data_IF_647045255140
#
_entry.id   IF_647045255140
#
_cell.length_a   1.000
_cell.length_b   1.000
_cell.length_c   1.000
_cell.angle_alpha   90.00
_cell.angle_beta   90.00
_cell.angle_gamma   90.00
#
_symmetry.space_group_name_H-M   'P 1'
#
loop_
_entity.id
_entity.type
_entity.pdbx_description
1 polymer ?
#
# COMPACT_ATOMS: atom_id res chain seq x y z
N UNK A 1 -8.44 10.66 31.88
CA UNK A 1 -7.75 9.33 31.01
C UNK A 1 -7.73 10.06 29.88
N UNK A 2 -8.69 9.87 28.95
CA UNK A 2 -8.82 10.60 27.42
C UNK A 2 -7.80 11.43 26.92
N UNK A 3 -7.78 12.60 27.58
CA UNK A 3 -6.45 13.90 27.66
C UNK A 3 -5.10 12.94 27.47
N UNK A 4 -4.79 12.19 28.36
CA UNK A 4 -3.78 11.26 28.30
C UNK A 4 -3.47 10.62 27.06
N UNK A 5 -4.82 10.12 26.78
CA UNK A 5 -4.46 9.11 25.41
C UNK A 5 -4.10 10.09 24.01
N UNK A 6 -4.97 10.97 24.24
CA UNK A 6 -4.86 12.25 23.14
C UNK A 6 -3.67 13.05 22.95
N UNK A 7 -2.94 12.57 23.75
CA UNK A 7 -1.78 13.57 24.19
C UNK A 7 -0.55 12.32 24.07
N UNK A 8 -0.57 11.24 24.10
CA UNK A 8 0.34 10.37 23.25
C UNK A 8 0.37 9.32 22.05
N UNK A 9 -1.21 10.17 21.54
CA UNK A 9 -1.64 9.77 20.27
C UNK A 9 -0.81 11.10 19.55
N UNK A 10 -0.57 12.50 20.01
CA UNK A 10 -0.55 13.42 19.19
C UNK A 10 1.14 13.10 19.46
N UNK A 11 1.85 12.99 20.35
CA UNK A 11 3.35 13.07 20.49
C UNK A 11 3.89 11.78 19.63
N UNK A 12 3.27 10.69 19.44
CA UNK A 12 3.39 9.20 18.81
C UNK A 12 3.66 9.97 17.29
N UNK A 13 2.52 10.90 16.71
CA UNK A 13 2.25 11.19 15.09
C UNK A 13 3.37 12.28 14.60
N UNK A 14 3.46 12.88 16.03
CA UNK A 14 4.99 13.82 15.99
C UNK A 14 6.13 13.72 15.58
N UNK A 15 6.44 12.31 16.40
CA UNK A 15 7.39 11.51 16.29
C UNK A 15 7.81 11.18 15.36
N UNK A 16 6.62 10.39 14.56
CA UNK A 16 6.76 9.62 13.32
C UNK A 16 6.77 10.71 12.04
N UNK A 17 6.19 11.51 12.43
CA UNK A 17 6.35 13.01 11.39
C UNK A 17 7.94 13.57 11.69
N UNK A 18 8.91 13.43 12.76
CA UNK A 18 10.34 13.78 12.52
C UNK A 18 10.83 12.75 12.75
N UNK A 19 10.63 11.72 11.57
CA UNK A 19 11.58 10.66 11.65
C UNK A 19 13.39 10.78 11.47
N UNK A 20 13.15 12.13 10.62
CA UNK A 20 14.56 12.39 9.87
C UNK A 20 15.66 12.71 10.81
N UNK A 21 14.56 13.80 11.75
CA UNK A 21 15.08 14.43 12.63
C UNK A 21 16.17 13.88 13.93
N UNK A 22 14.80 12.69 14.28
CA UNK A 22 14.92 11.59 15.34
C UNK A 22 16.03 10.94 15.19
N UNK A 23 16.09 10.59 13.60
CA UNK A 23 16.70 9.53 12.87
C UNK A 23 16.43 8.19 13.66
N UNK A 24 15.09 8.25 13.73
CA UNK A 24 14.42 7.05 14.70
C UNK A 24 13.10 6.13 13.47
N UNK A 25 13.48 4.73 13.19
CA UNK A 25 12.72 4.46 11.97
C UNK A 25 11.11 4.83 12.35
N UNK A 26 10.01 5.11 11.67
CA UNK A 26 8.51 5.25 11.90
C UNK A 26 7.89 4.40 12.52
N UNK A 27 8.36 3.30 12.16
CA UNK A 27 7.85 1.66 12.64
C UNK A 27 7.89 1.97 14.23
N UNK A 28 8.84 2.40 15.00
CA UNK A 28 9.43 2.42 16.19
C UNK A 28 7.81 3.16 17.22
N UNK A 29 8.01 4.80 17.04
CA UNK A 29 7.04 6.01 17.42
C UNK A 29 5.49 4.92 17.09
N UNK A 30 5.32 4.39 16.63
CA UNK A 30 4.14 3.56 15.74
C UNK A 30 3.51 2.92 16.61
N UNK A 31 4.32 1.47 16.69
CA UNK A 31 3.96 0.69 17.46
C UNK A 31 4.26 1.34 18.87
N UNK A 32 4.66 2.13 19.66
CA UNK A 32 4.88 2.48 20.94
C UNK A 32 3.66 2.86 21.19
N UNK A 33 3.27 3.65 20.21
CA UNK A 33 1.57 4.65 20.48
C UNK A 33 1.03 3.70 20.41
N UNK A 34 0.79 2.86 19.64
CA UNK A 34 -0.07 1.72 19.45
C UNK A 34 -0.38 1.11 21.13
N UNK A 35 0.61 0.66 21.02
CA UNK A 35 0.77 -0.52 22.69
C UNK A 35 0.37 0.42 23.91
N UNK A 36 1.11 1.98 23.94
CA UNK A 36 0.98 2.87 24.82
C UNK A 36 -0.69 2.83 25.22
N UNK A 37 -1.01 3.65 23.85
CA UNK A 37 -2.96 3.83 23.95
C UNK A 37 -3.62 2.29 24.03
N UNK A 38 -3.77 1.64 23.61
CA UNK A 38 -4.25 0.21 24.15
C UNK A 38 -4.40 0.21 25.42
N UNK A 39 -2.91 0.42 26.20
CA UNK A 39 -2.55 -0.23 28.02
C UNK A 39 -3.42 1.04 28.66
N UNK A 40 -3.32 2.16 28.09
CA UNK A 40 -3.87 2.98 28.88
C UNK A 40 -5.86 3.47 28.71
N UNK A 41 -6.11 2.84 27.49
CA UNK A 41 -7.39 2.41 27.60
C UNK A 41 -8.07 1.19 28.54
N UNK A 42 -7.05 0.12 28.44
CA UNK A 42 -7.33 -0.72 29.44
C UNK A 42 -7.29 -1.01 30.60
N UNK A 43 -6.44 0.04 31.45
CA UNK A 43 -6.22 0.84 32.74
C UNK A 43 -7.31 1.48 32.93
N UNK A 44 -7.76 2.07 31.73
CA UNK A 44 -8.56 3.01 32.37
C UNK A 44 -10.14 3.29 32.09
N UNK A 45 -10.11 1.62 32.01
CA UNK A 45 -11.61 1.52 31.01
C UNK A 45 -12.77 1.95 32.31
N UNK A 46 -12.63 1.55 33.23
CA UNK A 46 -13.67 2.59 34.44
C UNK A 46 -14.14 4.04 34.44
N UNK A 47 -12.93 4.76 33.86
CA UNK A 47 -13.36 6.24 33.55
C UNK A 47 -14.02 6.38 32.42
N UNK A 48 -14.37 5.24 31.64
CA UNK A 48 -15.19 5.36 30.27
C UNK A 48 -16.37 5.50 30.40
N UNK A 49 -17.32 6.20 30.16
CA UNK A 49 -18.87 6.83 30.55
C UNK A 49 -19.55 5.99 29.02
N UNK A 50 -18.45 6.37 27.89
CA UNK A 50 -19.40 5.97 26.34
C UNK A 50 -18.07 4.73 25.69
N UNK A 51 -18.87 3.63 24.97
CA UNK A 51 -17.80 3.41 24.58
C UNK A 51 -18.29 2.71 23.27
N UNK A 52 -17.67 3.57 21.76
CA UNK A 52 -18.03 2.97 20.44
C UNK A 52 -17.14 1.90 19.79
N UNK A 53 -18.28 0.39 19.55
CA UNK A 53 -18.14 -0.52 19.15
C UNK A 53 -17.81 -0.08 17.54
N UNK A 54 -16.54 -0.26 17.27
CA UNK A 54 -15.98 -0.07 15.94
C UNK A 54 -16.34 -1.11 15.00
N UNK A 55 -16.04 -2.48 15.53
CA UNK A 55 -16.81 -3.73 14.87
C UNK A 55 -18.25 -3.88 14.55
N UNK A 56 -18.99 -2.76 15.11
CA UNK A 56 -20.57 -2.98 15.10
C UNK A 56 -20.81 -1.76 14.41
N UNK A 57 -19.83 -0.66 14.45
CA UNK A 57 -20.64 0.69 14.01
C UNK A 57 -21.33 1.44 14.81
N UNK A 58 -21.43 0.86 16.30
CA UNK A 58 -22.27 1.45 16.93
C UNK A 58 -22.13 2.01 18.38
N UNK A 59 -22.67 2.43 19.00
CA UNK A 59 -22.54 2.95 20.56
C UNK A 59 -23.28 1.63 21.52
N UNK A 60 -22.66 1.15 22.42
CA UNK A 60 -22.28 0.21 23.27
C UNK A 60 -23.59 1.16 24.36
N UNK A 61 -24.92 1.05 24.40
CA UNK A 61 -25.86 1.02 25.15
C UNK A 61 -25.11 0.62 26.45
N UNK A 62 -25.39 1.81 27.33
CA UNK A 62 -25.22 1.69 28.74
C UNK A 62 -23.87 1.23 29.43
N UNK A 63 -23.15 1.22 28.42
CA UNK A 63 -21.29 1.27 28.56
C UNK A 63 -21.09 1.49 30.15
N UNK A 64 -21.56 2.97 30.12
CA UNK A 64 -20.98 3.75 31.67
C UNK A 64 -21.31 2.93 32.77
N UNK A 65 -22.28 2.48 33.10
CA UNK A 65 -23.27 1.63 34.12
C UNK A 65 -22.68 0.25 33.71
N UNK A 66 -22.20 -0.20 33.21
CA UNK A 66 -21.25 -1.49 33.16
C UNK A 66 -20.28 -1.84 34.46
N UNK A 67 -19.79 -2.81 34.96
CA UNK A 67 -19.12 -3.25 35.94
C UNK A 67 -17.87 -3.91 34.67
N UNK A 68 -16.56 -3.61 35.63
CA UNK A 68 -15.33 -3.57 35.02
C UNK A 68 -15.20 -4.96 33.94
N UNK A 69 -15.50 -6.21 35.13
CA UNK A 69 -15.17 -7.35 34.96
C UNK A 69 -16.85 -7.89 34.87
N UNK A 70 -16.94 -9.45 34.14
CA UNK A 70 -18.19 -10.01 33.74
C UNK A 70 -18.83 -10.42 35.33
N UNK A 71 -20.03 -10.00 35.13
CA UNK A 71 -20.75 -10.83 36.22
C UNK A 71 -22.22 -11.54 35.85
N UNK A 72 -22.60 -12.04 36.76
CA UNK A 72 -23.94 -13.03 36.23
C UNK A 72 -25.02 -12.36 37.02
N UNK A 73 -26.14 -12.05 36.11
CA UNK A 73 -27.81 -11.23 36.40
C UNK A 73 -28.21 -12.36 37.26
N UNK A 74 -29.00 -11.95 37.78
CA UNK A 74 -30.58 -13.20 39.06
C UNK A 74 -30.62 -14.07 37.89
N UNK A 75 -30.86 -14.04 36.66
CA UNK A 75 -31.03 -15.19 35.73
C UNK A 75 -30.12 -15.91 35.96
N UNK A 76 -28.91 -16.00 35.63
CA UNK A 76 -27.57 -17.04 35.48
C UNK A 76 -27.21 -16.62 34.51
N UNK A 77 -27.86 -15.75 33.59
CA UNK A 77 -26.89 -15.29 32.41
C UNK A 77 -25.48 -14.15 32.60
N UNK A 78 -24.34 -14.32 31.59
CA UNK A 78 -23.30 -13.84 32.35
C UNK A 78 -23.86 -12.22 31.22
N UNK A 79 -23.25 -11.42 32.18
CA UNK A 79 -23.56 -9.84 31.67
C UNK A 79 -21.94 -9.78 31.65
N UNK A 80 -21.47 -9.47 30.25
CA UNK A 80 -20.06 -9.06 29.84
C UNK A 80 -19.52 -7.50 29.98
N UNK A 81 -18.57 -7.73 30.66
CA UNK A 81 -17.68 -6.37 31.36
C UNK A 81 -17.07 -5.58 30.18
N UNK A 82 -16.97 -3.87 31.23
CA UNK A 82 -16.38 -2.89 30.42
C UNK A 82 -14.86 -3.40 29.90
N UNK A 83 -14.35 -4.41 30.56
CA UNK A 83 -12.78 -5.38 29.63
C UNK A 83 -13.07 -5.62 28.87
N UNK A 84 -14.28 -6.79 29.15
CA UNK A 84 -14.32 -7.95 27.88
C UNK A 84 -14.65 -7.31 26.90
N UNK A 85 -15.71 -6.07 26.52
CA UNK A 85 -15.93 -5.11 25.59
C UNK A 85 -14.50 -4.71 24.77
N UNK A 86 -13.80 -3.84 25.40
CA UNK A 86 -12.56 -3.29 25.03
C UNK A 86 -11.88 -4.71 24.60
N UNK A 87 -11.68 -5.21 24.92
CA UNK A 87 -10.47 -6.59 24.33
C UNK A 87 -11.60 -7.27 23.30
N UNK A 88 -12.77 -7.57 22.95
CA UNK A 88 -13.34 -7.52 22.15
C UNK A 88 -12.85 -6.57 20.81
N UNK A 89 -12.98 -5.58 20.71
CA UNK A 89 -12.67 -4.64 20.08
C UNK A 89 -11.21 -4.66 19.53
N UNK A 90 -10.31 -4.56 20.43
CA UNK A 90 -8.83 -5.03 20.25
C UNK A 90 -8.69 -5.72 19.54
N UNK A 91 -9.61 -6.80 19.50
CA UNK A 91 -8.58 -8.77 18.68
C UNK A 91 -9.57 -8.52 17.53
N UNK A 92 -10.56 -7.78 17.76
CA UNK A 92 -11.39 -6.85 15.61
C UNK A 92 -10.06 -6.85 15.52
N UNK A 93 -10.00 -5.88 15.85
CA UNK A 93 -8.73 -4.79 14.85
C UNK A 93 -7.63 -5.23 14.76
N UNK A 94 -7.11 -6.12 15.69
CA UNK A 94 -5.63 -7.55 15.37
C UNK A 94 -6.11 -8.00 14.40
N UNK A 95 -7.32 -8.87 14.48
CA UNK A 95 -7.52 -9.62 13.36
C UNK A 95 -7.66 -9.06 12.48
N UNK A 96 -8.47 -8.25 11.71
CA UNK A 96 -8.34 -7.47 10.54
C UNK A 96 -6.67 -6.87 10.27
N UNK A 97 -6.20 -6.15 11.10
CA UNK A 97 -4.41 -6.14 10.58
C UNK A 97 -4.09 -7.44 10.35
N UNK A 98 -4.14 -8.62 10.92
CA UNK A 98 -3.63 -9.89 10.92
C UNK A 98 -3.98 -9.97 9.11
N UNK A 99 -5.30 -10.26 8.82
CA UNK A 99 -5.72 -10.64 7.63
C UNK A 99 -5.15 -10.04 6.65
N UNK A 100 -4.61 -8.22 6.49
CA UNK A 100 -4.07 -7.41 5.81
C UNK A 100 -2.40 -7.96 5.75
N UNK A 101 -1.65 -8.37 6.67
CA UNK A 101 -0.70 -8.58 6.71
C UNK A 101 -0.50 -9.93 5.63
N UNK A 102 -1.78 -11.00 6.00
CA UNK A 102 -1.54 -12.14 5.49
C UNK A 102 -1.59 -12.26 3.68
N UNK A 103 -2.38 -11.56 3.33
CA UNK A 103 -2.86 -11.21 1.92
C UNK A 103 -1.63 -10.62 1.00
N UNK A 104 -1.08 -9.20 2.10
CA UNK A 104 0.24 -9.07 1.39
C UNK A 104 1.19 -9.74 1.63
N UNK A 105 1.62 -10.54 2.93
CA UNK A 105 2.51 -11.19 2.53
C UNK A 105 2.88 -12.70 1.50
N UNK A 106 1.44 -12.76 1.16
CA UNK A 106 0.48 -13.79 0.05
C UNK A 106 1.31 -13.36 -1.57
N UNK A 107 0.81 -12.22 -1.32
CA UNK A 107 0.92 -11.12 -3.09
C UNK A 107 2.36 -10.73 -3.65
N UNK A 108 3.45 -10.64 -1.76
CA UNK A 108 4.85 -9.85 -2.24
C UNK A 108 5.49 -11.88 -2.42
N UNK A 109 5.19 -12.33 -2.13
CA UNK A 109 5.65 -13.71 -2.19
C UNK A 109 5.48 -14.30 -3.80
N UNK A 110 4.53 -14.27 -4.25
CA UNK A 110 3.95 -14.38 -5.25
C UNK A 110 5.09 -13.90 -6.37
N UNK A 111 5.48 -12.13 -6.11
CA UNK A 111 5.99 -11.16 -7.17
C UNK A 111 7.56 -11.81 -6.47
N UNK A 112 7.76 -11.96 -5.77
CA UNK A 112 9.17 -11.93 -5.53
C UNK A 112 9.64 -13.75 -6.06
N UNK A 113 8.70 -14.53 -6.08
CA UNK A 113 8.54 -15.98 -7.19
C UNK A 113 8.54 -15.32 -8.78
N UNK A 114 8.18 -14.54 -9.29
CA UNK A 114 8.24 -14.02 -10.28
C UNK A 114 9.76 -13.23 -11.16
N UNK A 115 9.96 -12.59 -9.72
CA UNK A 115 11.41 -11.84 -9.77
C UNK A 115 12.46 -13.13 -9.72
N UNK A 116 12.33 -14.08 -8.89
CA UNK A 116 13.50 -14.80 -8.69
C UNK A 116 13.76 -15.77 -10.16
N UNK A 117 12.68 -16.06 -10.79
CA UNK A 117 12.73 -16.50 -12.26
C UNK A 117 12.93 -16.03 -13.51
N UNK A 118 13.17 -14.32 -12.94
CA UNK A 118 13.65 -13.34 -13.74
C UNK A 118 12.60 -13.02 -14.54
N UNK A 119 11.42 -13.33 -14.23
CA UNK A 119 10.20 -13.00 -14.91
C UNK A 119 9.86 -11.50 -15.65
N UNK A 120 10.28 -11.04 -14.90
CA UNK A 120 10.17 -9.50 -15.20
C UNK A 120 11.10 -8.76 -16.49
N UNK A 121 12.21 -9.53 -16.71
CA UNK A 121 12.86 -9.60 -17.88
C UNK A 121 12.15 -9.95 -19.15
N UNK A 122 11.15 -10.35 -19.79
CA UNK A 122 10.16 -10.40 -20.48
C UNK A 122 9.77 -9.19 -20.91
N UNK A 123 10.07 -8.22 -19.67
CA UNK A 123 8.99 -6.91 -20.19
C UNK A 123 10.27 -6.57 -21.14
N UNK A 124 11.07 -6.30 -20.42
CA UNK A 124 12.41 -5.89 -21.23
C UNK A 124 12.40 -5.61 -22.90
N UNK A 125 11.74 -7.00 -23.33
CA UNK A 125 11.80 -7.65 -24.84
C UNK A 125 10.56 -6.69 -25.51
N UNK A 126 9.99 -5.92 -24.82
CA UNK A 126 8.76 -4.81 -25.17
C UNK A 126 9.00 -3.62 -25.10
N UNK A 127 10.86 -3.17 -24.80
CA UNK A 127 11.31 -1.71 -24.58
C UNK A 127 12.22 -1.99 -26.08
N UNK A 128 11.69 -1.20 -26.81
CA UNK A 128 12.42 -1.45 -27.89
C UNK A 128 12.32 -0.20 -28.94
N UNK A 129 12.25 1.11 -28.11
CA UNK A 129 11.68 2.47 -28.90
C UNK A 129 13.45 3.52 -28.54
N UNK A 130 13.87 3.61 -29.53
CA UNK A 130 14.78 4.43 -29.70
C UNK A 130 14.56 6.13 -29.46
N UNK A 131 12.96 6.49 -29.73
CA UNK A 131 12.95 8.03 -29.60
C UNK A 131 12.15 8.16 -27.86
N UNK A 132 12.79 9.08 -27.28
CA UNK A 132 12.57 9.37 -26.08
C UNK A 132 10.74 9.70 -25.62
N UNK A 133 10.65 10.65 -26.31
CA UNK A 133 9.17 10.12 -26.48
C UNK A 133 7.90 9.02 -26.78
N UNK A 134 8.74 8.14 -27.45
CA UNK A 134 7.62 6.99 -27.19
C UNK A 134 8.27 6.12 -26.07
N UNK A 135 9.70 5.79 -25.81
CA UNK A 135 10.03 5.33 -24.49
C UNK A 135 9.13 5.53 -23.03
N UNK A 136 8.94 7.39 -23.15
CA UNK A 136 7.83 7.92 -22.00
C UNK A 136 6.61 6.98 -21.78
N UNK A 137 6.18 7.12 -22.97
CA UNK A 137 4.67 6.87 -23.14
C UNK A 137 4.78 5.53 -22.89
N UNK A 138 5.37 4.33 -23.25
CA UNK A 138 5.55 2.78 -23.25
C UNK A 138 5.82 2.84 -21.38
N UNK A 139 7.22 3.40 -20.94
CA UNK A 139 6.95 3.08 -19.56
C UNK A 139 5.64 3.58 -18.75
N UNK A 140 4.88 4.78 -19.01
CA UNK A 140 4.02 5.25 -17.89
C UNK A 140 3.25 4.12 -18.43
N UNK A 141 2.63 3.63 -19.17
CA UNK A 141 1.67 2.50 -19.39
C UNK A 141 1.54 1.23 -18.96
N UNK A 142 2.78 1.06 -19.24
CA UNK A 142 3.39 -0.61 -18.63
C UNK A 142 3.29 -0.35 -16.90
N UNK A 143 3.79 0.91 -16.21
CA UNK A 143 3.86 1.26 -14.65
C UNK A 143 2.37 1.05 -14.03
N UNK A 144 1.46 2.29 -15.36
CA UNK A 144 0.20 1.93 -14.67
C UNK A 144 -0.98 0.57 -14.57
N UNK A 145 -0.18 -0.40 -15.94
CA UNK A 145 -0.79 -1.68 -16.12
C UNK A 145 -0.49 -2.38 -14.84
N UNK A 146 1.08 -2.61 -14.48
CA UNK A 146 1.56 -3.13 -14.26
C UNK A 146 1.08 -2.71 -12.41
N UNK A 147 1.02 -1.78 -11.83
CA UNK A 147 0.86 -1.68 -10.73
C UNK A 147 -0.52 -1.92 -10.05
N UNK A 148 -1.19 -1.63 -10.92
CA UNK A 148 -2.54 -2.20 -11.01
C UNK A 148 -3.25 -3.70 -10.91
N UNK A 149 -1.67 -4.42 -11.07
CA UNK A 149 -1.71 -6.03 -10.76
C UNK A 149 -1.00 -6.02 -9.60
N UNK A 150 0.22 -6.22 -9.49
CA UNK A 150 1.24 -6.38 -8.33
C UNK A 150 1.01 -4.71 -7.59
N UNK A 151 1.97 -4.26 -7.14
CA UNK A 151 1.60 -3.01 -6.31
C UNK A 151 2.38 -1.56 -6.82
N UNK A 152 2.32 -0.53 -6.40
CA UNK A 152 2.56 0.43 -7.01
C UNK A 152 4.60 0.73 -6.64
N UNK A 153 4.94 -0.03 -5.23
CA UNK A 153 6.57 0.30 -5.12
C UNK A 153 7.22 -1.09 -5.86
N UNK A 154 6.80 -2.24 -6.43
CA UNK A 154 6.94 -3.37 -6.67
C UNK A 154 7.59 -2.52 -8.48
N UNK A 155 6.16 -2.63 -9.13
CA UNK A 155 6.63 -1.82 -10.35
C UNK A 155 7.16 -1.18 -10.32
N UNK A 156 7.76 -0.29 -9.50
CA UNK A 156 9.05 0.99 -9.75
C UNK A 156 10.11 0.68 -9.83
N UNK A 157 10.02 -0.29 -8.77
CA UNK A 157 11.17 -0.98 -8.77
C UNK A 157 11.66 -1.54 -9.98
N UNK A 158 10.78 -2.56 -10.62
CA UNK A 158 10.87 -3.36 -11.76
C UNK A 158 11.41 -2.38 -12.87
N UNK A 159 10.46 -1.45 -13.06
CA UNK A 159 10.54 -0.62 -14.30
C UNK A 159 11.96 0.41 -14.41
N UNK A 160 12.46 1.11 -12.90
CA UNK A 160 13.14 1.63 -12.67
C UNK A 160 14.82 0.97 -13.28
N UNK A 161 14.74 -0.26 -12.77
CA UNK A 161 15.51 -1.16 -12.79
C UNK A 161 16.04 -1.42 -14.60
N UNK A 162 14.58 -2.23 -14.99
CA UNK A 162 14.91 -1.77 -16.61
C UNK A 162 15.09 -0.25 -17.69
N UNK A 163 14.88 0.82 -16.89
CA UNK A 163 15.36 1.99 -16.87
C UNK A 163 16.59 2.32 -16.98
N UNK A 164 17.30 2.04 -15.95
CA UNK A 164 18.86 1.89 -15.70
C UNK A 164 19.77 1.12 -16.78
N UNK A 165 19.22 -0.03 -17.07
CA UNK A 165 20.28 -0.59 -18.38
C UNK A 165 19.87 0.02 -19.49
N UNK A 166 18.75 0.77 -19.61
CA UNK A 166 18.43 1.94 -20.94
C UNK A 166 19.06 2.55 -21.55
N UNK A 167 18.71 3.39 -20.67
CA UNK A 167 19.01 5.03 -20.31
C UNK A 167 20.31 5.30 -19.50
N UNK A 168 21.77 5.71 -20.06
CA UNK A 168 22.73 5.66 -19.68
C UNK A 168 22.87 6.71 -18.72
N UNK A 169 22.36 8.45 -19.03
CA UNK A 169 22.44 9.54 -18.84
C UNK A 169 21.28 9.84 -17.26
N UNK A 170 21.99 9.65 -16.69
CA UNK A 170 21.71 10.37 -15.23
C UNK A 170 20.21 11.02 -15.15
N UNK A 171 20.45 12.44 -15.79
CA UNK A 171 19.41 13.06 -15.74
C UNK A 171 18.31 12.67 -16.67
N UNK A 172 18.16 12.19 -17.91
CA UNK A 172 17.05 11.69 -18.20
C UNK A 172 16.34 10.50 -17.25
N UNK A 173 17.57 9.74 -16.64
CA UNK A 173 16.89 8.65 -15.91
C UNK A 173 15.88 9.24 -14.34
N UNK A 174 16.38 10.39 -13.97
CA UNK A 174 15.66 10.96 -12.97
C UNK A 174 14.61 11.61 -13.79
N UNK A 175 14.04 12.04 -14.73
CA UNK A 175 12.82 12.42 -15.45
C UNK A 175 11.83 11.67 -15.76
N UNK A 176 12.44 10.07 -16.40
CA UNK A 176 11.70 9.08 -16.69
C UNK A 176 11.70 8.25 -15.21
N UNK A 177 12.00 8.22 -14.15
CA UNK A 177 11.51 7.77 -12.83
C UNK A 177 11.15 8.43 -12.61
N UNK A 178 10.58 10.04 -12.07
CA UNK A 178 10.00 10.31 -11.55
C UNK A 178 8.29 9.85 -12.54
N UNK A 179 8.58 10.57 -13.45
CA UNK A 179 6.97 10.04 -14.55
C UNK A 179 6.66 8.52 -14.39
N UNK A 180 7.74 7.90 -14.18
CA UNK A 180 7.29 5.94 -13.46
C UNK A 180 6.76 5.97 -12.46
N UNK A 181 7.48 6.72 -11.31
CA UNK A 181 6.26 6.82 -10.14
C UNK A 181 4.95 7.25 -10.28
N UNK A 182 5.23 8.40 -10.84
CA UNK A 182 3.70 9.12 -10.36
C UNK A 182 3.00 8.01 -11.46
N UNK A 183 2.82 7.54 -12.52
CA UNK A 183 1.66 6.42 -13.27
C UNK A 183 1.84 5.24 -12.32
N UNK A 184 2.80 4.47 -11.67
CA UNK A 184 2.85 3.72 -11.05
C UNK A 184 1.71 3.79 -9.71
N UNK A 185 1.98 4.88 -8.58
CA UNK A 185 0.71 5.59 -8.12
C UNK A 185 -0.29 5.86 -8.50
N UNK A 186 -0.90 6.19 -9.88
CA UNK A 186 -1.66 6.48 -10.08
C UNK A 186 -2.35 4.84 -10.81
N UNK A 187 -1.71 3.93 -11.43
CA UNK A 187 -1.95 2.79 -11.30
C UNK A 187 -2.59 1.85 -10.35
N UNK A 188 -1.74 1.80 -9.30
CA UNK A 188 -2.44 1.28 -7.56
C UNK A 188 -4.07 1.71 -7.36
N UNK A 189 -3.75 2.76 -7.43
CA UNK A 189 -4.69 3.98 -6.66
C UNK A 189 -6.20 3.23 -6.94
N UNK A 190 -6.90 2.52 -8.23
CA UNK A 190 -7.73 2.10 -8.96
C UNK A 190 -8.14 0.63 -8.40
N UNK A 191 -7.22 0.09 -8.64
CA UNK A 191 -7.45 -1.58 -8.45
C UNK A 191 -7.19 -1.54 -6.47
N UNK A 192 -7.64 -2.78 -6.30
CA UNK A 192 -7.86 -3.13 -4.71
C UNK A 192 -6.67 -3.70 -4.23
N UNK A 193 -5.73 -4.25 -5.04
CA UNK A 193 -4.45 -4.99 -4.92
C UNK A 193 -3.20 -3.90 -5.29
N UNK A 194 -3.72 -3.11 -5.96
CA UNK A 194 -2.36 -1.91 -6.50
C UNK A 194 -1.58 -1.34 -5.92
N UNK A 195 -2.54 -1.46 -4.45
CA UNK A 195 -1.59 -0.09 -3.55
C UNK A 195 -2.03 -0.38 -1.81
N UNK A 196 -1.19 -0.38 -1.11
CA UNK A 196 -1.78 -1.26 0.36
C UNK A 196 -2.58 -0.28 1.20
N UNK A 197 -2.73 1.11 0.87
CA UNK A 197 -4.00 2.20 0.80
C UNK A 197 -5.63 1.37 0.37
N UNK A 198 -5.49 0.98 -0.62
CA UNK A 198 -6.71 0.84 -1.47
C UNK A 198 -7.18 -1.00 -0.78
N UNK A 199 -5.84 -1.95 -0.53
CA UNK A 199 -6.28 -3.22 -0.06
C UNK A 199 -6.67 -2.95 1.16
N UNK A 200 -6.10 -1.96 2.22
CA UNK A 200 -6.50 -1.80 3.39
C UNK A 200 -8.18 -1.59 3.42
N UNK A 201 -8.74 -0.47 2.42
CA UNK A 201 -10.18 0.11 2.74
C UNK A 201 -11.11 -1.37 1.87
N UNK A 202 -10.13 -2.25 1.08
CA UNK A 202 -11.24 -3.47 0.68
C UNK A 202 -11.19 -4.45 1.54
N UNK A 203 -9.93 -5.06 2.21
CA UNK A 203 -9.80 -5.89 3.25
C UNK A 203 -11.25 -5.58 4.16
N UNK A 204 -10.96 -4.34 4.91
CA UNK A 204 -11.88 -3.08 6.19
C UNK A 204 -13.18 -3.57 5.39
N UNK A 205 -13.62 -3.61 4.42
CA UNK A 205 -15.04 -3.47 3.55
C UNK A 205 -15.64 -1.82 3.34
N UNK A 206 -14.48 -1.76 3.13
CA UNK A 206 -14.99 0.49 3.28
C UNK A 206 -15.18 0.34 1.80
N UNK A 207 -14.46 0.05 1.28
CA UNK A 207 -14.74 0.22 -0.36
C UNK A 207 -14.95 -1.43 -1.01
N UNK A 208 -15.98 -1.34 -2.45
CA UNK A 208 -15.78 -2.52 -3.14
C UNK A 208 -14.95 -2.23 -4.34
N UNK A 209 -14.72 -3.16 -5.24
CA UNK A 209 -13.92 -3.42 -6.54
C UNK A 209 -14.42 -2.71 -7.38
N UNK A 210 -15.90 -2.79 -7.48
CA UNK A 210 -16.70 -2.13 -8.53
C UNK A 210 -16.40 -0.22 -7.81
N UNK A 211 -16.56 -0.54 -6.84
CA UNK A 211 -16.53 1.38 -6.28
C UNK A 211 -15.16 1.61 -6.78
N UNK A 212 -14.26 1.21 -6.32
CA UNK A 212 -12.48 1.59 -6.79
C UNK A 212 -12.72 1.63 -8.18
N UNK A 213 -12.83 1.00 -8.95
CA UNK A 213 -12.53 1.08 -10.73
C UNK A 213 -13.51 2.40 -11.04
N UNK A 214 -15.03 2.25 -10.79
CA UNK A 214 -16.16 2.98 -11.36
C UNK A 214 -15.84 4.18 -11.20
N UNK A 215 -15.12 5.30 -9.91
CA UNK A 215 -14.73 6.43 -8.89
C UNK A 215 -13.44 6.59 -9.43
N UNK A 216 -12.49 5.79 -9.36
CA UNK A 216 -11.19 6.27 -9.36
C UNK A 216 -10.36 5.68 -10.80
N UNK A 217 -11.20 5.22 -11.45
CA UNK A 217 -10.30 4.92 -12.41
C UNK A 217 -9.97 6.12 -13.97
N UNK A 218 -10.60 6.78 -14.05
CA UNK A 218 -10.79 7.93 -14.77
C UNK A 218 -9.84 8.98 -13.97
N UNK A 219 -10.08 9.29 -12.78
CA UNK A 219 -8.86 10.10 -11.82
C UNK A 219 -7.69 9.77 -12.15
N UNK A 220 -6.97 8.06 -12.19
CA UNK A 220 -6.05 7.63 -11.94
C UNK A 220 -5.57 7.52 -13.26
N UNK A 221 -6.16 7.37 -14.54
CA UNK A 221 -5.87 7.61 -15.49
C UNK A 221 -5.53 9.07 -15.95
N UNK A 222 -6.29 9.97 -15.68
CA UNK A 222 -6.03 11.16 -15.92
C UNK A 222 -4.74 11.45 -15.22
N UNK A 223 -4.31 11.41 -13.93
CA UNK A 223 -2.97 11.31 -13.55
C UNK A 223 -1.57 10.93 -13.87
N UNK A 224 -1.88 9.72 -14.93
CA UNK A 224 -0.72 9.47 -15.41
C UNK A 224 -0.30 10.09 -16.77
N UNK A 225 -2.10 10.24 -17.96
CA UNK A 225 -1.61 10.97 -18.97
C UNK A 225 -1.41 12.31 -19.12
N UNK A 226 -2.29 13.47 -17.60
CA UNK A 226 -1.69 14.75 -18.02
C UNK A 226 -0.30 14.84 -17.71
N UNK A 227 0.49 14.25 -16.56
CA UNK A 227 1.87 14.68 -16.55
C UNK A 227 2.76 14.27 -17.72
N UNK A 228 2.09 12.53 -18.20
CA UNK A 228 2.92 12.61 -19.13
C UNK A 228 2.98 13.07 -20.68
N UNK A 229 1.72 13.29 -20.84
CA UNK A 229 1.72 14.18 -21.88
C UNK A 229 1.83 15.77 -22.02
N UNK A 230 2.31 15.96 -20.76
CA UNK A 230 2.68 17.63 -20.28
C UNK A 230 4.71 17.44 -20.39
N UNK A 231 5.17 16.11 -20.46
CA UNK A 231 6.58 16.04 -20.11
C UNK A 231 6.62 15.88 -21.57
N UNK A 232 5.61 15.40 -22.21
CA UNK A 232 6.15 15.15 -23.78
C UNK A 232 6.76 16.56 -24.93
N UNK A 233 6.47 17.81 -24.13
CA UNK A 233 6.92 18.71 -24.67
C UNK A 233 8.50 19.53 -23.99
N UNK A 234 8.68 18.86 -22.77
CA UNK A 234 9.85 19.14 -22.16
C UNK A 234 11.26 19.04 -23.09
N UNK A 235 12.10 19.35 -22.68
CA UNK A 235 13.45 19.55 -23.44
C UNK A 235 14.15 18.12 -23.03
N UNK A 236 14.07 17.54 -21.84
CA UNK A 236 14.31 16.07 -21.41
C UNK A 236 14.02 15.22 -22.45
N UNK A 237 13.10 14.83 -22.71
CA UNK A 237 12.38 14.23 -23.41
C UNK A 237 12.19 14.42 -25.10
N UNK A 238 13.30 15.06 -25.75
CA UNK A 238 13.35 15.70 -27.70
C UNK A 238 14.29 14.78 -27.57
N UNK A 239 14.33 14.24 -29.35
CA UNK A 239 15.66 13.46 -29.60
C UNK A 239 15.74 12.13 -29.09
N UNK A 240 16.86 10.93 -29.31
CA UNK A 240 16.70 9.67 -29.46
C UNK A 240 17.49 9.57 -28.24
N UNK A 241 17.84 8.01 -27.81
CA UNK A 241 18.44 7.79 -26.58
C UNK A 241 19.33 6.62 -27.30
N UNK A 242 20.61 7.02 -26.97
CA UNK A 242 21.64 6.25 -27.04
C UNK A 242 21.09 4.69 -26.71
N UNK A 243 20.83 4.29 -27.67
CA UNK A 243 20.26 2.68 -27.01
C UNK A 243 21.66 1.34 -27.43
N UNK A 244 22.16 0.66 -26.30
CA UNK A 244 22.92 -0.16 -26.73
C UNK A 244 22.02 -1.59 -26.85
N UNK A 245 22.20 -1.57 -28.40
CA UNK A 245 21.43 -3.13 -28.61
C UNK A 245 22.01 -4.42 -28.28
N UNK A 246 23.49 -4.50 -27.62
CA UNK A 246 24.24 -5.27 -27.05
C UNK A 246 24.08 -5.75 -25.55
N UNK A 247 23.37 -4.62 -24.42
CA UNK A 247 22.72 -5.21 -23.52
C UNK A 247 21.33 -5.22 -23.20
N UNK A 248 20.46 -5.88 -24.12
CA UNK A 248 19.65 -5.84 -24.04
C UNK A 248 19.67 -7.84 -23.96
N UNK A 249 20.33 -7.78 -22.24
CA UNK A 249 20.15 -9.30 -22.01
C UNK A 249 18.87 -10.33 -22.48
N UNK A 250 18.68 -11.02 -23.00
CA UNK A 250 17.85 -12.27 -23.51
C UNK A 250 17.58 -12.88 -21.97
N UNK A 251 16.15 -12.97 -21.98
CA UNK A 251 15.73 -13.79 -20.72
C UNK A 251 16.77 -15.06 -20.16
N UNK A 252 17.32 -15.01 -19.02
CA UNK A 252 17.93 -15.83 -18.32
C UNK A 252 17.61 -17.40 -18.12
N UNK A 253 15.98 -17.46 -18.19
CA UNK A 253 15.71 -18.89 -18.38
C UNK A 253 14.82 -18.15 -19.40
N UNK A 254 14.49 -20.03 -20.24
CA UNK A 254 13.36 -20.00 -20.89
C UNK A 254 11.62 -20.17 -20.66
N UNK A 255 11.63 -20.57 -18.83
CA UNK A 255 10.29 -20.33 -18.30
C UNK A 255 10.50 -18.89 -17.66
N UNK A 256 10.84 -18.01 -18.06
CA UNK A 256 10.90 -16.24 -17.23
C UNK A 256 9.35 -15.77 -17.66
N UNK A 257 8.85 -15.92 -18.82
CA UNK A 257 7.54 -15.67 -19.58
C UNK A 257 6.59 -16.28 -19.04
N UNK A 258 6.95 -17.41 -19.12
CA UNK A 258 5.91 -18.88 -18.13
C UNK A 258 5.69 -18.19 -16.83
N UNK A 259 7.03 -17.93 -16.12
CA UNK A 259 6.52 -17.51 -14.66
C UNK A 259 5.90 -16.10 -14.61
N UNK A 260 6.19 -15.08 -15.29
CA UNK A 260 5.50 -13.65 -15.25
C UNK A 260 3.97 -14.24 -15.37
N UNK A 261 3.47 -14.20 -16.80
CA UNK A 261 1.99 -14.94 -16.56
C UNK A 261 1.33 -15.85 -15.62
N UNK A 262 1.88 -16.53 -15.11
CA UNK A 262 1.60 -18.03 -14.43
C UNK A 262 1.12 -16.96 -12.95
N UNK A 263 2.31 -15.97 -12.19
CA UNK A 263 2.37 -15.45 -11.64
C UNK A 263 1.46 -14.25 -11.63
N UNK A 264 1.33 -13.57 -12.53
CA UNK A 264 0.48 -12.01 -12.94
C UNK A 264 -0.95 -12.73 -12.64
N UNK A 265 -1.40 -14.35 -12.82
CA UNK A 265 -2.55 -14.89 -13.30
C UNK A 265 -3.14 -15.10 -11.56
N UNK A 266 -1.98 -15.61 -10.67
CA UNK A 266 -2.64 -16.31 -9.18
C UNK A 266 -2.27 -15.18 -8.58
N UNK A 267 -2.26 -13.62 -8.59
CA UNK A 267 -2.59 -12.48 -7.54
C UNK A 267 -3.91 -12.52 -8.09
#
# INVERSE_FOLDING_TARGET
MESVIIIVFVMGYLAITLEHNLKLDKLIPALIMMAVCWALVALGVDNFTTWFDSSKHALVDGFGTLSVEDTTNAAGEVVRGKLHLVEETLLHHLGKTAEILVFLLGAMTIVEIIDYFDGFSTIKGYVNFKGKKKLLWMFAILAFVLSAIIDNLTATIVLISILQKIVKTREDRIWFAGLIIIAANAGGAFSPIGDVTTTMLWIGDKVSTGMLFTYLFIPSLLCMVVPTFIATFLPAFKGEIDFDENEVEKPKSPHSARMLYLGLGAI
#
